data_IF_787524552542
#
_entry.id   IF_787524552542
#
_cell.length_a   1.000
_cell.length_b   1.000
_cell.length_c   1.000
_cell.angle_alpha   90.00
_cell.angle_beta   90.00
_cell.angle_gamma   90.00
#
_symmetry.space_group_name_H-M   'P 1'
#
loop_
_entity.id
_entity.type
_entity.pdbx_description
1 polymer ?
#
# COMPACT_ATOMS: atom_id res chain seq x y z
N UNK A 1 16.07 -6.84 1.66
CA UNK A 1 17.24 -7.21 2.79
C UNK A 1 17.76 -6.00 2.57
N UNK A 2 17.62 -5.02 3.70
CA UNK A 2 19.31 -4.63 4.11
C UNK A 2 20.29 -4.30 3.12
N UNK A 3 21.50 -3.61 3.09
CA UNK A 3 22.72 -3.91 2.94
C UNK A 3 23.62 -4.34 4.36
N UNK A 4 22.95 -4.01 5.92
CA UNK A 4 23.29 -4.56 7.09
C UNK A 4 22.78 -6.26 7.46
N UNK A 5 21.27 -6.79 6.91
CA UNK A 5 21.04 -7.48 6.89
C UNK A 5 22.09 -8.13 6.16
N UNK A 6 22.45 -8.45 4.80
CA UNK A 6 22.99 -8.83 3.98
C UNK A 6 24.63 -9.41 4.71
N UNK A 7 25.33 -8.27 5.33
CA UNK A 7 26.38 -8.22 5.53
C UNK A 7 26.66 -8.77 7.24
N UNK A 8 25.67 -9.45 7.87
CA UNK A 8 25.39 -10.07 8.89
C UNK A 8 24.88 -11.30 8.22
N UNK A 9 24.23 -11.85 7.47
CA UNK A 9 24.35 -13.32 6.69
C UNK A 9 26.02 -14.08 6.17
N UNK A 10 26.50 -12.93 5.70
CA UNK A 10 27.66 -12.86 5.07
C UNK A 10 28.67 -13.57 6.08
N UNK A 11 28.63 -12.77 7.18
CA UNK A 11 29.96 -12.41 8.41
C UNK A 11 29.32 -13.96 9.28
N UNK A 12 28.13 -14.17 9.38
CA UNK A 12 28.18 -15.31 10.15
C UNK A 12 27.78 -16.58 8.99
N UNK A 13 27.75 -17.21 8.09
CA UNK A 13 28.57 -17.89 7.04
C UNK A 13 29.85 -17.86 7.23
N UNK A 14 30.43 -17.32 7.40
CA UNK A 14 32.01 -16.67 7.11
C UNK A 14 32.49 -17.63 8.52
N UNK A 15 32.00 -17.37 9.94
CA UNK A 15 31.97 -17.41 10.98
C UNK A 15 31.85 -18.78 11.18
N UNK A 16 30.64 -19.82 10.86
CA UNK A 16 30.37 -20.87 10.64
C UNK A 16 31.50 -21.63 10.22
N UNK A 17 31.58 -21.79 8.82
CA UNK A 17 32.18 -21.93 8.03
C UNK A 17 33.70 -22.27 8.55
N UNK A 18 34.22 -21.33 9.24
CA UNK A 18 35.60 -20.86 10.18
C UNK A 18 35.80 -21.88 11.28
N UNK A 19 34.53 -21.64 12.28
CA UNK A 19 34.51 -22.54 13.13
C UNK A 19 34.51 -24.14 12.83
N UNK A 20 33.81 -24.38 11.60
CA UNK A 20 33.99 -25.88 10.90
C UNK A 20 35.44 -26.24 11.23
N UNK A 21 36.53 -25.50 10.12
CA UNK A 21 37.54 -25.45 9.44
C UNK A 21 38.16 -25.65 10.68
N UNK A 22 38.20 -25.10 11.65
CA UNK A 22 38.96 -25.40 12.95
C UNK A 22 38.61 -26.38 13.58
N UNK A 23 37.34 -27.00 13.60
CA UNK A 23 36.89 -28.36 14.30
C UNK A 23 37.16 -29.28 13.32
N UNK A 24 37.42 -29.61 12.11
CA UNK A 24 38.31 -30.67 11.42
C UNK A 24 39.63 -30.52 11.49
N UNK A 25 40.57 -29.31 11.43
CA UNK A 25 41.93 -28.96 11.81
C UNK A 25 42.31 -29.47 13.21
N UNK A 26 41.23 -29.74 14.30
CA UNK A 26 41.38 -30.02 15.34
C UNK A 26 41.59 -31.28 16.10
N UNK A 27 40.61 -31.53 15.25
CA UNK A 27 40.50 -32.90 15.56
C UNK A 27 41.70 -34.24 15.95
N UNK A 28 41.70 -35.02 16.48
CA UNK A 28 42.59 -35.54 17.70
C UNK A 28 43.85 -34.95 18.17
N UNK A 29 43.52 -33.65 18.50
CA UNK A 29 44.71 -32.73 18.75
C UNK A 29 44.25 -32.35 20.24
N UNK A 30 43.24 -31.92 20.30
CA UNK A 30 42.70 -31.06 21.65
C UNK A 30 41.76 -32.35 22.01
N UNK A 31 41.39 -31.78 23.16
CA UNK A 31 39.69 -32.55 24.14
C UNK A 31 38.77 -32.03 23.03
N UNK A 32 38.24 -33.18 23.03
CA UNK A 32 36.93 -33.13 22.01
C UNK A 32 35.63 -32.52 22.27
N UNK A 33 35.52 -31.84 24.08
CA UNK A 33 34.69 -31.34 24.35
C UNK A 33 34.73 -29.67 23.44
N UNK A 34 35.98 -29.43 22.99
CA UNK A 34 36.24 -28.06 22.54
C UNK A 34 36.06 -27.83 21.13
N UNK A 35 35.99 -29.16 20.66
CA UNK A 35 35.23 -29.56 18.98
C UNK A 35 33.58 -29.43 19.15
N UNK A 36 33.45 -29.82 19.86
CA UNK A 36 31.30 -29.99 20.64
C UNK A 36 31.05 -28.49 20.92
N UNK A 37 31.99 -27.65 20.93
CA UNK A 37 31.80 -26.16 21.72
C UNK A 37 31.92 -25.47 20.51
N UNK A 38 33.17 -25.53 19.57
CA UNK A 38 32.91 -25.06 18.46
C UNK A 38 31.76 -24.85 17.28
N UNK A 39 31.47 -26.53 17.25
CA UNK A 39 30.31 -26.61 16.64
C UNK A 39 28.81 -26.23 16.98
N UNK A 40 28.88 -26.25 18.45
CA UNK A 40 27.29 -25.66 19.40
C UNK A 40 27.91 -24.24 18.44
N UNK A 41 28.37 -23.44 18.59
CA UNK A 41 28.91 -21.92 18.11
C UNK A 41 28.57 -21.78 17.53
N UNK A 42 28.50 -22.57 16.00
CA UNK A 42 28.24 -22.16 14.72
C UNK A 42 26.85 -22.53 14.20
N UNK A 43 25.88 -23.11 15.51
CA UNK A 43 24.46 -22.86 14.87
C UNK A 43 24.32 -21.62 15.31
N UNK A 44 24.62 -20.51 16.42
CA UNK A 44 23.74 -19.60 16.32
C UNK A 44 23.87 -18.58 15.42
N UNK A 45 25.13 -18.64 14.50
CA UNK A 45 24.97 -18.15 13.12
C UNK A 45 24.08 -18.54 12.18
N UNK A 46 23.77 -19.70 12.11
CA UNK A 46 22.45 -20.46 11.34
C UNK A 46 21.22 -19.97 11.79
N UNK A 47 21.08 -19.83 13.42
CA UNK A 47 19.57 -19.48 13.77
C UNK A 47 19.32 -17.88 13.70
N UNK A 48 20.81 -17.23 13.28
CA UNK A 48 20.02 -15.69 13.44
C UNK A 48 19.75 -15.10 11.81
N UNK A 49 20.49 -16.41 10.31
CA UNK A 49 20.11 -16.14 9.37
C UNK A 49 18.76 -16.75 8.83
N UNK A 50 17.55 -17.99 9.50
CA UNK A 50 16.53 -18.10 9.70
C UNK A 50 15.85 -17.33 10.51
N UNK A 51 16.53 -16.79 11.63
CA UNK A 51 15.29 -15.89 11.99
C UNK A 51 15.32 -14.55 11.04
N UNK A 52 16.48 -13.85 10.56
CA UNK A 52 16.18 -12.64 9.61
C UNK A 52 15.30 -13.14 8.28
N UNK A 53 15.25 -14.14 7.68
CA UNK A 53 14.68 -14.81 6.61
C UNK A 53 13.12 -14.65 7.10
N UNK A 54 12.84 -14.90 8.29
CA UNK A 54 11.27 -15.50 8.69
C UNK A 54 11.16 -14.02 8.42
N UNK A 55 11.32 -13.01 9.55
CA UNK A 55 11.54 -11.28 9.87
C UNK A 55 11.26 -11.01 8.52
N UNK A 56 12.09 -10.98 7.35
CA UNK A 56 12.24 -10.60 6.05
C UNK A 56 10.42 -11.20 5.37
N UNK A 57 9.95 -12.48 5.49
CA UNK A 57 8.90 -12.77 4.71
C UNK A 57 8.06 -12.13 5.47
N UNK A 58 7.75 -12.19 7.01
CA UNK A 58 6.77 -11.74 7.74
C UNK A 58 6.45 -9.88 6.50
N UNK A 59 7.25 -9.27 7.12
CA UNK A 59 7.52 -8.05 6.23
C UNK A 59 7.39 -7.71 4.90
N UNK A 60 7.40 -8.81 3.92
CA UNK A 60 6.52 -8.60 2.94
C UNK A 60 5.39 -9.07 2.73
N UNK A 61 4.89 -10.19 3.75
CA UNK A 61 3.52 -10.52 3.52
C UNK A 61 3.00 -9.39 4.13
N UNK A 62 2.69 -8.62 5.39
CA UNK A 62 2.25 -7.19 5.54
C UNK A 62 2.64 -6.01 4.63
N UNK A 63 3.58 -5.58 3.96
CA UNK A 63 3.69 -4.88 3.05
C UNK A 63 2.41 -5.04 1.62
N UNK A 64 2.38 -6.52 0.99
CA UNK A 64 1.38 -6.83 0.58
C UNK A 64 -0.32 -6.83 1.11
N UNK A 65 -0.12 -6.62 1.99
CA UNK A 65 -1.61 -6.77 2.35
C UNK A 65 -1.99 -4.96 2.55
N UNK A 66 -1.03 -4.33 3.05
CA UNK A 66 -1.19 -2.92 2.82
C UNK A 66 -1.31 -2.36 1.69
N UNK A 67 -0.70 -2.59 0.64
CA UNK A 67 -0.80 -2.11 -0.98
C UNK A 67 -2.00 -2.64 -1.08
N UNK A 68 -2.44 -4.07 -1.09
CA UNK A 68 -3.91 -4.42 -0.94
C UNK A 68 -4.73 -3.35 -0.18
N UNK A 69 -5.32 -3.37 0.72
CA UNK A 69 -5.69 -2.04 1.51
C UNK A 69 -5.81 -0.73 1.15
N UNK A 70 -4.69 -0.12 0.45
CA UNK A 70 -4.42 0.63 -0.05
C UNK A 70 -4.72 0.97 -1.27
N UNK A 71 -5.29 0.09 -2.39
CA UNK A 71 -5.65 -0.05 -3.54
C UNK A 71 -7.30 -0.15 -3.26
N UNK A 72 -8.30 -1.09 -2.49
CA UNK A 72 -9.35 -1.00 -2.11
C UNK A 72 -9.68 -0.07 -1.52
N UNK A 73 -9.08 1.34 -0.43
CA UNK A 73 -8.98 2.91 -0.29
C UNK A 73 -9.43 3.20 -1.42
N UNK A 74 -8.23 3.30 -2.41
CA UNK A 74 -8.03 4.27 -3.15
C UNK A 74 -9.21 3.80 -4.35
N UNK A 75 -10.04 2.70 -4.43
CA UNK A 75 -11.05 2.41 -5.04
C UNK A 75 -12.41 2.52 -4.53
N UNK A 76 -12.63 2.92 -3.27
CA UNK A 76 -13.79 3.05 -2.31
C UNK A 76 -13.25 5.04 -2.54
N UNK A 77 -13.17 5.22 -2.55
CA UNK A 77 -12.41 6.69 -2.58
C UNK A 77 -12.69 7.40 -4.51
N UNK A 78 -12.57 7.08 -5.22
CA UNK A 78 -13.09 6.91 -6.56
C UNK A 78 -14.75 6.73 -7.15
N UNK A 79 -14.62 5.56 -6.00
CA UNK A 79 -16.43 5.62 -5.92
C UNK A 79 -17.34 6.55 -5.43
N UNK A 80 -17.11 7.29 -4.21
CA UNK A 80 -17.60 8.73 -3.49
C UNK A 80 -17.21 9.44 -4.40
N UNK A 81 -16.08 9.72 -5.09
CA UNK A 81 -16.28 10.92 -5.86
C UNK A 81 -16.98 10.75 -7.18
N UNK A 82 -17.48 10.02 -7.79
CA UNK A 82 -18.14 9.41 -8.63
C UNK A 82 -19.62 9.61 -7.96
N UNK A 83 -19.88 9.06 -7.01
CA UNK A 83 -21.25 9.08 -6.13
C UNK A 83 -21.69 10.63 -6.48
N UNK A 84 -20.46 11.38 -5.82
CA UNK A 84 -20.69 13.38 -5.31
C UNK A 84 -21.09 13.50 -6.66
N UNK A 85 -20.06 13.43 -8.22
CA UNK A 85 -20.21 14.47 -9.16
C UNK A 85 -21.72 13.60 -9.46
N UNK A 86 -22.50 12.59 -9.51
CA UNK A 86 -23.39 12.38 -10.03
C UNK A 86 -24.62 12.60 -9.03
N UNK A 87 -24.24 12.99 -7.61
CA UNK A 87 -25.29 13.93 -6.94
C UNK A 87 -25.19 15.23 -6.98
N UNK A 88 -24.16 15.63 -7.57
CA UNK A 88 -24.02 17.16 -7.95
C UNK A 88 -24.91 17.54 -9.57
N UNK A 89 -24.64 16.59 -10.18
CA UNK A 89 -25.25 16.42 -11.52
C UNK A 89 -26.95 16.79 -11.39
N UNK A 90 -27.54 15.47 -10.55
CA UNK A 90 -28.79 15.40 -10.45
C UNK A 90 -29.52 16.37 -9.50
N UNK A 91 -28.95 16.68 -8.58
CA UNK A 91 -29.52 18.37 -7.93
C UNK A 91 -29.41 19.12 -8.64
N UNK A 92 -28.41 19.80 -9.77
CA UNK A 92 -28.25 20.88 -11.11
C UNK A 92 -29.49 20.74 -11.79
N UNK A 93 -29.57 19.45 -12.45
CA UNK A 93 -30.71 18.87 -13.29
C UNK A 93 -32.73 20.00 -12.36
N UNK A 94 -32.57 19.09 -11.23
CA UNK A 94 -33.84 19.52 -10.38
C UNK A 94 -33.95 20.90 -10.41
N UNK A 95 -33.23 21.98 -10.17
CA UNK A 95 -33.04 23.26 -9.85
C UNK A 95 -33.13 24.00 -11.23
N UNK A 96 -32.49 23.48 -12.40
CA UNK A 96 -32.70 23.99 -13.73
C UNK A 96 -34.28 23.55 -14.14
N UNK A 97 -34.62 22.23 -13.56
CA UNK A 97 -36.02 21.56 -14.19
C UNK A 97 -37.38 22.58 -13.07
N UNK A 98 -36.89 22.59 -12.00
CA UNK A 98 -38.02 24.00 -11.41
C UNK A 98 -38.11 25.00 -11.77
N UNK A 99 -37.11 25.48 -12.25
CA UNK A 99 -36.90 27.19 -12.78
C UNK A 99 -37.58 27.36 -14.12
N UNK A 100 -37.70 26.03 -15.04
CA UNK A 100 -38.34 26.50 -16.09
C UNK A 100 -39.98 25.73 -16.08
N UNK A 101 -40.39 25.33 -14.68
CA UNK A 101 -41.40 24.87 -14.77
C UNK A 101 -42.45 26.08 -13.85
N UNK A 102 -41.61 27.30 -12.86
CA UNK A 102 -41.96 27.93 -12.24
C UNK A 102 -42.12 29.09 -13.46
N UNK A 103 -41.14 29.36 -14.31
CA UNK A 103 -41.88 30.42 -15.56
C UNK A 103 -42.48 30.11 -15.95
N UNK A 104 -42.97 28.66 -16.56
CA UNK A 104 -43.70 28.69 -17.70
C UNK A 104 -45.33 28.90 -16.50
N UNK A 105 -44.97 28.32 -15.68
CA UNK A 105 -46.69 28.64 -14.84
C UNK A 105 -46.81 29.64 -14.05
N UNK A 106 -45.93 30.88 -14.36
CA UNK A 106 -45.99 32.70 -13.77
C UNK A 106 -46.01 33.07 -15.59
N UNK A 107 -47.22 32.54 -16.18
CA UNK A 107 -46.92 33.28 -17.35
C UNK A 107 -45.78 34.10 -17.64
N UNK A 108 -44.54 33.47 -17.74
CA UNK A 108 -43.45 33.83 -18.52
C UNK A 108 -42.71 35.31 -18.32
N UNK A 109 -43.17 35.70 -16.76
CA UNK A 109 -42.48 37.14 -16.56
C UNK A 109 -41.36 37.48 -15.70
N UNK A 110 -41.11 36.16 -15.15
CA UNK A 110 -39.89 35.93 -14.21
C UNK A 110 -38.53 35.14 -14.59
N UNK A 111 -38.09 34.71 -16.05
CA UNK A 111 -37.24 33.06 -16.20
C UNK A 111 -35.48 33.60 -15.59
N UNK A 112 -34.75 33.11 -15.07
CA UNK A 112 -33.59 33.52 -14.55
C UNK A 112 -32.80 33.42 -15.67
N UNK A 113 -32.28 34.78 -15.63
CA UNK A 113 -31.17 35.29 -16.64
C UNK A 113 -29.67 33.91 -16.91
N UNK A 114 -29.33 33.30 -16.11
CA UNK A 114 -28.53 32.46 -16.15
C UNK A 114 -29.00 31.10 -16.67
N UNK A 115 -30.39 30.74 -16.76
CA UNK A 115 -30.75 28.80 -16.98
C UNK A 115 -30.29 29.06 -18.44
N UNK A 116 -29.73 27.97 -19.11
CA UNK A 116 -29.11 27.62 -19.97
C UNK A 116 -30.34 27.27 -21.25
N UNK A 117 -31.63 27.01 -20.10
CA UNK A 117 -32.64 26.68 -21.50
C UNK A 117 -33.43 28.20 -21.62
N UNK A 118 -32.88 29.20 -21.56
CA UNK A 118 -33.41 30.15 -22.07
C UNK A 118 -33.54 30.30 -23.66
N UNK A 119 -34.31 30.45 -24.52
CA UNK A 119 -34.28 30.51 -25.92
C UNK A 119 -34.57 32.11 -25.70
N UNK A 120 -33.92 33.53 -26.35
CA UNK A 120 -33.97 34.63 -26.31
C UNK A 120 -35.03 34.66 -27.19
N UNK A 121 -36.04 34.93 -26.77
CA UNK A 121 -37.38 34.96 -27.27
C UNK A 121 -37.66 36.10 -26.82
N UNK A 122 -37.71 37.34 -27.59
CA UNK A 122 -38.08 38.49 -27.27
C UNK A 122 -37.01 39.67 -27.12
N UNK A 123 -36.16 40.12 -27.68
CA UNK A 123 -35.45 41.97 -27.67
C UNK A 123 -35.80 41.84 -28.91
N UNK A 124 -37.74 41.95 -29.68
CA UNK A 124 -38.25 42.95 -30.52
C UNK A 124 -38.70 44.25 -29.66
N UNK A 125 -38.08 44.79 -30.23
CA UNK A 125 -38.89 46.93 -30.17
C UNK A 125 -39.90 46.98 -29.62
#
# INVERSE_FOLDING_TARGET
MSRGSRALTVLYVAVALWLSFCTVRTWGAVPAWSSLAMAAAALAPVVGVVRETVIADERHAVAVLREREGRRAAWRDAALARAEVEAAAFSRAEVEAACCERWWTSCATEHDPCCAHRTAWGSTA
#
